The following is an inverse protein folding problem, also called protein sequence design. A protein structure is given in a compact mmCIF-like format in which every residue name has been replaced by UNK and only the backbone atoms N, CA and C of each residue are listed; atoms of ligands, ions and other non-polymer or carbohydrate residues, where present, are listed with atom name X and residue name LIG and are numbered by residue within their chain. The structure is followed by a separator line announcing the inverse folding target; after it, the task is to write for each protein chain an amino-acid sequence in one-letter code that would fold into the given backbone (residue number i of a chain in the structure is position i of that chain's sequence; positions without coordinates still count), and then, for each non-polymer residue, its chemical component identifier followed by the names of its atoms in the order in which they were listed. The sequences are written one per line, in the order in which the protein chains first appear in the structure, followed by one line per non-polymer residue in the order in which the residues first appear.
data_IF_728758025276
#
_entry.id   IF_728758025276
#
_cell.length_a   1.000
_cell.length_b   1.000
_cell.length_c   1.000
_cell.angle_alpha   90.00
_cell.angle_beta   90.00
_cell.angle_gamma   90.00
#
_symmetry.space_group_name_H-M   'P 1'
#
loop_
_entity.id
_entity.type
_entity.pdbx_description
1 polymer ?
#
# COMPACT_ATOMS: atom_id res chain seq x y z
N UNK A 1 23.47 14.78 -6.31
CA UNK A 1 22.89 14.37 -4.84
C UNK A 1 21.55 13.12 -5.61
N UNK A 2 21.87 12.01 -5.14
CA UNK A 2 20.37 11.17 -4.84
C UNK A 2 19.57 10.97 -4.39
N UNK A 3 18.41 11.06 -5.36
CA UNK A 3 17.10 11.28 -4.44
C UNK A 3 16.41 10.10 -4.88
N UNK A 4 15.57 9.95 -3.50
CA UNK A 4 15.22 8.50 -3.44
C UNK A 4 13.21 8.50 -2.85
N UNK A 5 12.77 7.75 -3.80
CA UNK A 5 10.85 7.81 -3.50
C UNK A 5 10.91 6.62 -2.70
N UNK A 6 10.23 6.67 -1.54
CA UNK A 6 9.45 5.72 -0.93
C UNK A 6 7.95 5.75 -1.06
N UNK A 7 7.06 4.92 -1.56
CA UNK A 7 5.78 4.44 -1.84
C UNK A 7 5.77 3.86 -0.57
N UNK A 8 5.04 4.15 0.10
CA UNK A 8 4.37 3.46 1.72
C UNK A 8 2.89 2.79 1.46
N UNK A 9 3.05 1.32 1.32
CA UNK A 9 1.91 0.43 1.10
C UNK A 9 0.68 1.07 0.51
N UNK A 10 0.78 1.42 -0.92
CA UNK A 10 0.18 1.68 -2.02
C UNK A 10 -0.84 0.30 -2.64
N UNK A 11 -1.29 -0.66 -1.33
CA UNK A 11 -1.62 -1.22 -1.34
C UNK A 11 -3.90 -1.60 -1.98
N UNK A 12 -3.96 -2.56 -2.47
CA UNK A 12 -5.35 -2.41 -3.34
C UNK A 12 -6.30 -2.40 -1.68
N UNK A 13 -6.14 -3.07 -0.37
CA UNK A 13 -6.81 -2.83 0.87
C UNK A 13 -6.76 -1.87 1.18
N UNK A 14 -5.97 -0.93 0.74
CA UNK A 14 -5.72 0.54 1.50
C UNK A 14 -6.25 1.64 0.72
N UNK A 15 -6.72 1.23 -0.38
CA UNK A 15 -7.27 2.12 -1.45
C UNK A 15 -8.67 1.78 -2.03
N UNK A 16 -8.91 0.26 -2.14
CA UNK A 16 -10.24 0.19 -3.01
C UNK A 16 -10.75 -1.03 -2.09
N UNK A 17 -9.83 -1.31 -0.78
CA UNK A 17 -10.23 -2.93 -0.33
C UNK A 17 -11.17 -2.58 1.24
N UNK A 18 -11.08 -3.09 2.18
CA UNK A 18 -11.58 -3.15 3.34
C UNK A 18 -11.17 -1.81 4.37
N UNK A 19 -9.51 -1.56 3.77
CA UNK A 19 -8.95 -0.29 4.93
C UNK A 19 -9.27 1.35 3.81
N UNK A 20 -9.96 0.65 2.85
CA UNK A 20 -10.03 1.71 2.15
C UNK A 20 -10.63 3.07 2.06
N UNK A 21 -10.65 4.54 1.84
CA UNK A 21 -11.33 5.33 1.61
C UNK A 21 -11.10 6.56 0.93
N UNK A 22 -12.09 7.50 0.09
CA UNK A 22 -11.88 8.29 -0.21
C UNK A 22 -10.69 9.36 -0.52
N UNK A 23 -10.06 9.47 0.73
CA UNK A 23 -9.22 10.35 0.70
C UNK A 23 -8.05 9.64 0.36
N UNK A 24 -8.30 7.95 0.33
CA UNK A 24 -6.74 7.28 -0.57
C UNK A 24 -6.82 6.82 -1.56
N UNK A 25 -8.30 7.02 -2.01
CA UNK A 25 -8.32 6.81 -3.62
C UNK A 25 -7.80 7.78 -4.47
N UNK A 26 -8.31 9.02 -3.56
CA UNK A 26 -8.07 10.71 -4.26
C UNK A 26 -6.39 10.97 -4.38
N UNK A 27 -5.81 10.35 -3.48
CA UNK A 27 -4.38 10.27 -3.57
C UNK A 27 -3.27 9.22 -4.38
N UNK A 28 -3.92 8.65 -5.16
CA UNK A 28 -3.27 7.55 -5.98
C UNK A 28 -3.06 8.61 -7.30
N UNK A 29 -3.96 9.34 -8.39
CA UNK A 29 -3.07 9.66 -9.36
C UNK A 29 -2.13 10.48 -8.57
N UNK A 30 -2.15 11.89 -7.38
CA UNK A 30 -0.91 12.36 -6.82
C UNK A 30 1.00 11.38 -6.56
N UNK A 31 0.70 10.33 -6.14
CA UNK A 31 1.11 9.29 -6.62
C UNK A 31 2.05 8.90 -7.60
N UNK A 32 1.06 8.53 -8.64
CA UNK A 32 1.82 8.03 -10.12
C UNK A 32 2.08 9.48 -10.90
N UNK A 33 1.82 10.92 -10.25
CA UNK A 33 2.54 11.80 -11.09
C UNK A 33 3.68 12.38 -10.09
N UNK A 34 4.34 11.75 -9.06
CA UNK A 34 5.30 11.80 -8.65
C UNK A 34 6.61 10.57 -9.23
N UNK A 35 5.86 9.41 -9.33
CA UNK A 35 6.91 8.43 -9.69
C UNK A 35 6.84 8.46 -11.19
N UNK A 36 5.99 9.29 -12.05
CA UNK A 36 6.32 9.63 -13.35
C UNK A 36 6.99 10.44 -13.87
N UNK A 37 7.21 11.55 -12.75
CA UNK A 37 8.30 12.51 -12.62
C UNK A 37 9.73 12.55 -12.97
N UNK A 38 9.89 11.44 -12.73
CA UNK A 38 11.63 10.80 -12.76
C UNK A 38 12.62 12.08 -12.49
N UNK A 39 12.23 12.69 -11.50
CA UNK A 39 13.10 13.04 -10.12
C UNK A 39 13.97 12.64 -9.80
N UNK A 40 13.28 11.14 -9.39
CA UNK A 40 14.06 10.46 -8.23
C UNK A 40 15.10 9.12 -8.79
N UNK A 41 16.17 9.02 -8.62
CA UNK A 41 17.10 8.01 -9.31
C UNK A 41 16.64 6.66 -8.64
N UNK A 42 16.17 6.74 -7.31
CA UNK A 42 15.22 5.07 -6.83
C UNK A 42 14.21 5.17 -6.54
N UNK A 43 13.09 4.83 -6.98
CA UNK A 43 11.86 4.53 -6.14
C UNK A 43 11.95 3.01 -5.88
N UNK A 44 11.34 3.12 -3.90
CA UNK A 44 11.24 1.89 -3.36
C UNK A 44 9.87 1.80 -3.14
N UNK A 45 8.71 0.74 -3.43
CA UNK A 45 7.43 0.27 -2.71
C UNK A 45 7.70 -0.85 -1.24
N UNK A 46 7.17 0.19 -0.13
CA UNK A 46 6.72 -0.71 0.86
C UNK A 46 5.43 -1.51 0.76
N UNK A 47 5.60 -2.82 1.51
CA UNK A 47 4.14 -3.75 1.67
C UNK A 47 3.96 -3.85 2.77
N UNK A 48 2.92 -3.79 3.48
CA UNK A 48 2.00 -4.25 5.05
C UNK A 48 1.98 -5.68 4.13
N UNK A 49 2.03 -6.26 5.29
CA UNK A 49 2.13 -8.10 4.99
C UNK A 49 1.84 -8.23 6.22
N UNK A 50 0.48 -9.69 5.92
CA UNK A 50 0.12 -10.15 7.21
C UNK A 50 0.08 -11.96 6.93
N UNK A 51 0.13 -12.84 7.83
CA UNK A 51 -0.52 -13.94 7.55
C UNK A 51 -1.55 -14.14 7.80
N UNK A 52 -2.43 -15.27 7.60
CA UNK A 52 -3.54 -16.00 7.51
C UNK A 52 -3.87 -15.32 9.24
N UNK A 53 -2.90 -15.95 9.87
CA UNK A 53 -3.53 -15.75 11.40
C UNK A 53 -3.40 -14.17 12.50
N UNK A 54 -3.62 -13.27 11.01
CA UNK A 54 -3.44 -11.78 11.51
C UNK A 54 -4.28 -11.67 12.49
N UNK A 55 -5.50 -12.44 12.65
CA UNK A 55 -6.32 -12.06 14.05
C UNK A 55 -6.05 -12.45 15.50
N UNK A 56 -5.09 -13.51 15.10
CA UNK A 56 -4.47 -13.96 16.49
C UNK A 56 -3.15 -13.44 17.07
N UNK A 57 -2.95 -12.28 15.80
CA UNK A 57 -1.71 -11.18 16.70
C UNK A 57 -2.31 -10.13 17.61
N UNK A 58 -0.93 -9.85 18.03
CA UNK A 58 -1.40 -8.87 18.55
C UNK A 58 -2.07 -7.31 17.78
N UNK A 59 -1.51 -7.05 16.86
CA UNK A 59 -1.97 -6.18 15.45
C UNK A 59 -3.18 -6.28 15.77
N UNK A 60 -4.20 -7.89 15.18
CA UNK A 60 -5.10 -7.75 14.99
C UNK A 60 -5.89 -8.25 15.91
N UNK A 61 -5.54 -7.84 17.38
CA UNK A 61 -6.30 -7.61 18.30
C UNK A 61 -6.64 -6.14 18.84
N UNK A 62 -5.87 -5.00 18.18
CA UNK A 62 -5.50 -3.82 18.09
C UNK A 62 -6.86 -3.38 17.17
N UNK A 63 -6.56 -3.39 16.07
CA UNK A 63 -7.14 -3.56 14.76
C UNK A 63 -7.99 -4.65 14.24
N UNK A 64 -9.33 -5.16 14.40
CA UNK A 64 -9.53 -6.44 14.08
C UNK A 64 -10.56 -6.61 12.63
N UNK A 65 -9.34 -6.12 11.81
CA UNK A 65 -9.51 -6.25 10.53
C UNK A 65 -8.60 -6.95 9.28
N UNK A 66 -8.89 -7.76 8.95
CA UNK A 66 -7.90 -8.79 8.26
C UNK A 66 -7.93 -7.54 6.59
N UNK A 67 -6.37 -7.95 6.31
CA UNK A 67 -5.82 -7.26 5.44
C UNK A 67 -4.91 -7.23 4.76
N UNK A 68 -4.52 -7.34 3.46
CA UNK A 68 -2.80 -7.41 3.42
C UNK A 68 -2.20 -8.44 3.57
N UNK A 69 -2.84 -10.00 3.51
CA UNK A 69 -2.69 -11.26 3.92
C UNK A 69 -1.33 -11.54 2.42
N UNK A 70 -0.87 -12.26 2.40
CA UNK A 70 0.15 -12.65 1.76
C UNK A 70 -0.55 -13.09 0.95
N UNK A 71 -0.13 -13.05 -0.72
CA UNK A 71 -0.47 -13.47 -1.88
C UNK A 71 -1.81 -13.21 -2.24
N UNK A 72 -3.06 -12.53 -1.76
CA UNK A 72 -3.96 -11.81 -1.82
C UNK A 72 -4.02 -10.58 -2.93
N UNK A 73 -5.12 -10.55 -3.25
CA UNK A 73 -5.30 -9.35 -4.08
C UNK A 73 -5.29 -7.68 -3.07
N UNK A 74 -5.78 -8.10 -2.23
CA UNK A 74 -5.74 -7.13 -1.01
C UNK A 74 -4.52 -6.71 -0.98
N UNK A 75 -3.82 -7.35 -0.84
CA UNK A 75 -1.96 -7.62 -0.53
C UNK A 75 -1.47 -6.77 -2.13
N UNK A 76 -1.78 -6.82 -2.94
CA UNK A 76 -1.13 -6.72 -4.18
C UNK A 76 -1.04 -4.70 -4.20
N UNK A 77 0.17 -4.21 -4.59
CA UNK A 77 0.18 -3.30 -5.06
C UNK A 77 -0.67 -2.74 -6.02
N UNK A 78 -1.52 -1.44 -5.50
CA UNK A 78 -2.76 -0.87 -7.06
C UNK A 78 -1.65 -1.20 -8.42
N UNK A 79 -2.20 -1.48 -9.19
CA UNK A 79 -1.94 -1.74 -10.64
C UNK A 79 -1.79 -0.49 -11.18
N UNK A 80 -2.40 0.85 -11.30
CA UNK A 80 -2.19 1.86 -11.56
C UNK A 80 -0.97 2.49 -10.67
N UNK A 81 -0.19 2.32 -9.73
CA UNK A 81 0.81 2.69 -8.97
C UNK A 81 1.65 2.10 -9.93
N UNK A 82 2.04 0.79 -10.10
CA UNK A 82 2.88 -0.18 -10.92
C UNK A 82 2.89 -0.01 -12.01
#
# INVERSE_FOLDING_TARGET
MKKILVVVDMQNDFITGCLGNDDCRAAVPAVIDVIRSREYDHVYVTMDTHGENYLDTQEGSKLPVVHCVSGTDGWKVNSDVM
#
